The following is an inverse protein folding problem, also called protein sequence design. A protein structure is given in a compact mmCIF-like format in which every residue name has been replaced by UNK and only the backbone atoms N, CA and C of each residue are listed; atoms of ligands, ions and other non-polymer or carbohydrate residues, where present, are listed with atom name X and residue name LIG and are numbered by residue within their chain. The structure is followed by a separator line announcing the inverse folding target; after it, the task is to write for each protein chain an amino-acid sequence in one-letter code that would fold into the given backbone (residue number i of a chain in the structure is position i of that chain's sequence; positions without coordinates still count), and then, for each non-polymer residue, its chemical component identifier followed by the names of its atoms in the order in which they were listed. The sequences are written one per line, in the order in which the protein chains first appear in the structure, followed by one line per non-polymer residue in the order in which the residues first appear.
data_IF_003462221837
#
_entry.id   IF_003462221837
#
_cell.length_a   1.000
_cell.length_b   1.000
_cell.length_c   1.000
_cell.angle_alpha   90.00
_cell.angle_beta   90.00
_cell.angle_gamma   90.00
#
_symmetry.space_group_name_H-M   'P 1'
#
loop_
_entity.id
_entity.type
_entity.pdbx_description
1 polymer ?
#
# COMPACT_ATOMS: atom_id res chain seq x y z
N UNK A 1 9.46 -11.32 16.89
CA UNK A 1 10.69 -9.80 17.37
C UNK A 1 9.82 -8.82 17.79
N UNK A 2 10.50 -8.36 19.01
CA UNK A 2 9.33 -7.51 19.49
C UNK A 2 9.34 -6.31 19.22
N UNK A 3 8.77 -5.42 18.98
CA UNK A 3 8.73 -3.74 18.29
C UNK A 3 8.50 -2.86 20.24
N UNK A 4 9.79 -2.43 20.23
CA UNK A 4 10.15 -1.45 21.66
C UNK A 4 10.16 0.05 20.40
N UNK A 5 8.69 0.67 20.98
CA UNK A 5 8.64 2.47 20.45
C UNK A 5 9.73 3.16 21.13
N UNK A 6 9.82 4.45 20.15
CA UNK A 6 10.45 5.24 21.38
C UNK A 6 8.95 6.08 22.01
N UNK A 7 10.09 6.22 23.48
CA UNK A 7 9.31 7.38 24.47
C UNK A 7 8.92 8.13 23.91
N UNK A 8 9.28 9.16 23.34
CA UNK A 8 9.22 10.76 22.89
C UNK A 8 8.47 10.61 21.59
N UNK A 9 7.91 9.25 21.18
CA UNK A 9 6.31 9.30 20.44
C UNK A 9 5.44 8.75 21.00
N UNK A 10 4.78 9.84 21.95
CA UNK A 10 4.05 8.42 23.30
C UNK A 10 2.61 8.18 22.66
N UNK A 11 2.18 8.82 21.38
CA UNK A 11 1.14 8.05 20.86
C UNK A 11 0.76 8.05 19.05
N UNK A 12 -0.17 7.09 18.84
CA UNK A 12 -0.63 7.03 17.34
C UNK A 12 0.12 8.37 16.58
N UNK A 13 -0.65 8.88 16.34
CA UNK A 13 -0.26 10.01 15.42
C UNK A 13 1.07 10.47 15.72
N UNK A 14 1.26 10.83 16.96
CA UNK A 14 3.09 11.09 16.55
C UNK A 14 4.23 10.48 15.89
N UNK A 15 3.85 8.78 16.34
CA UNK A 15 4.20 7.92 15.76
C UNK A 15 3.66 7.55 14.33
N UNK A 16 2.88 8.11 14.00
CA UNK A 16 2.43 8.34 11.87
C UNK A 16 3.26 9.44 11.34
N UNK A 17 2.62 10.45 12.10
CA UNK A 17 3.51 11.88 11.75
C UNK A 17 4.77 11.90 11.60
N UNK A 18 5.72 11.56 12.34
CA UNK A 18 6.98 11.91 12.43
C UNK A 18 7.53 11.38 11.19
N UNK A 19 7.55 10.09 11.37
CA UNK A 19 8.20 9.38 10.15
C UNK A 19 8.45 9.61 8.85
N UNK A 20 6.86 10.21 8.78
CA UNK A 20 6.36 10.73 7.42
C UNK A 20 6.90 12.05 7.19
N UNK A 21 7.04 12.85 7.75
CA UNK A 21 7.68 14.28 8.00
C UNK A 21 8.85 14.50 7.74
N UNK A 22 9.57 13.81 8.61
CA UNK A 22 11.03 14.05 9.13
C UNK A 22 12.06 13.08 9.04
N UNK A 23 11.41 11.96 8.43
CA UNK A 23 12.34 10.56 7.88
C UNK A 23 12.85 11.60 6.64
N UNK A 24 14.80 10.85 6.79
CA UNK A 24 14.86 10.75 5.47
C UNK A 24 15.94 9.69 4.88
N UNK A 25 15.55 9.11 4.00
CA UNK A 25 16.27 8.13 3.29
C UNK A 25 16.66 8.29 2.23
N UNK A 26 18.23 8.21 1.97
CA UNK A 26 19.03 8.43 0.82
C UNK A 26 19.37 7.16 0.20
N UNK A 27 20.00 7.32 -0.46
CA UNK A 27 20.52 6.10 -1.39
C UNK A 27 20.04 5.28 -2.17
N UNK A 28 18.92 5.27 -2.26
CA UNK A 28 17.74 4.45 -3.60
C UNK A 28 18.31 4.59 -5.23
N UNK A 29 18.78 3.79 -5.79
CA UNK A 29 18.83 4.24 -7.06
C UNK A 29 17.61 3.57 -8.11
N UNK A 30 17.09 4.43 -8.09
CA UNK A 30 15.76 3.75 -9.09
C UNK A 30 16.11 4.05 -10.61
N UNK A 31 15.95 2.68 -11.29
CA UNK A 31 15.44 2.28 -12.90
C UNK A 31 14.14 2.51 -13.29
N UNK A 32 13.57 3.86 -13.13
CA UNK A 32 12.37 3.69 -14.17
C UNK A 32 11.95 3.34 -15.10
N UNK A 33 10.76 1.88 -15.06
CA UNK A 33 10.32 1.79 -16.27
C UNK A 33 8.86 1.41 -16.99
N UNK A 34 8.31 2.49 -17.62
CA UNK A 34 6.66 2.55 -17.78
C UNK A 34 6.51 1.27 -19.01
N UNK A 35 5.58 0.95 -18.19
CA UNK A 35 4.67 -0.71 -19.24
C UNK A 35 3.21 -0.08 -19.26
N UNK A 36 2.45 -0.26 -20.53
CA UNK A 36 1.53 0.05 -20.60
C UNK A 36 0.49 -1.29 -20.29
N UNK A 37 -0.45 -0.39 -20.37
CA UNK A 37 -2.23 -1.35 -19.51
C UNK A 37 -2.95 -1.78 -20.40
N UNK A 38 -3.72 -2.59 -20.37
CA UNK A 38 -4.33 -2.95 -21.71
C UNK A 38 -5.99 -2.01 -21.85
N UNK A 39 -5.95 -0.98 -20.60
CA UNK A 39 -6.88 0.09 -21.26
C UNK A 39 -6.51 0.96 -22.21
N UNK A 40 -5.30 1.09 -22.03
CA UNK A 40 -4.37 2.14 -22.79
C UNK A 40 -3.74 3.42 -22.39
N UNK A 41 -3.68 2.87 -21.15
CA UNK A 41 -2.54 3.53 -20.09
C UNK A 41 -1.39 3.28 -19.65
N UNK A 42 -1.20 3.68 -18.61
CA UNK A 42 0.49 3.44 -18.26
C UNK A 42 0.58 2.91 -16.52
N UNK A 43 1.66 2.43 -16.33
CA UNK A 43 2.02 2.26 -15.39
C UNK A 43 3.12 2.61 -14.56
N UNK A 44 3.96 3.47 -14.13
CA UNK A 44 5.63 3.44 -14.01
C UNK A 44 6.46 2.69 -12.92
N UNK A 45 7.12 1.53 -13.19
CA UNK A 45 7.37 0.66 -12.14
C UNK A 45 9.01 1.50 -11.53
N UNK A 46 9.15 1.02 -10.62
CA UNK A 46 10.18 2.42 -9.99
C UNK A 46 11.47 1.13 -9.71
N UNK A 47 12.21 0.33 -10.29
CA UNK A 47 13.18 -0.91 -10.20
C UNK A 47 14.55 -0.31 -9.52
N UNK A 48 14.83 -0.88 -8.23
CA UNK A 48 15.89 -1.09 -7.30
C UNK A 48 16.82 -2.18 -6.70
N UNK A 49 17.94 -2.67 -7.82
CA UNK A 49 18.32 -3.58 -8.40
C UNK A 49 19.51 -3.79 -7.11
N UNK A 50 19.38 -5.04 -6.32
CA UNK A 50 20.57 -5.09 -5.70
C UNK A 50 21.86 -5.01 -5.79
N UNK A 51 23.00 -5.25 -5.61
CA UNK A 51 24.28 -5.39 -6.06
C UNK A 51 24.46 -7.01 -6.06
N UNK A 52 24.43 -8.10 -7.07
CA UNK A 52 24.84 -9.27 -7.76
C UNK A 52 26.36 -9.33 -6.22
N UNK A 53 26.01 -10.71 -5.55
CA UNK A 53 27.49 -11.23 -5.01
C UNK A 53 27.15 -12.46 -6.03
N UNK A 54 26.98 -12.60 -6.67
CA UNK A 54 27.58 -13.93 -7.81
C UNK A 54 26.69 -13.95 -9.16
N UNK A 55 27.92 -14.14 -10.20
CA UNK A 55 27.41 -13.77 -11.19
C UNK A 55 26.76 -14.54 -11.89
N UNK A 56 25.33 -14.81 -12.57
CA UNK A 56 24.59 -15.80 -13.22
C UNK A 56 23.60 -16.30 -12.01
N UNK A 57 22.78 -15.42 -10.51
CA UNK A 57 21.72 -15.73 -9.89
C UNK A 57 20.90 -14.73 -10.20
N UNK A 58 19.46 -14.63 -10.29
CA UNK A 58 19.02 -13.81 -10.01
C UNK A 58 18.18 -13.43 -8.85
N UNK A 59 18.24 -12.46 -8.08
CA UNK A 59 17.67 -12.19 -6.47
C UNK A 59 16.70 -12.43 -6.80
N UNK A 60 15.76 -12.87 -5.36
CA UNK A 60 14.70 -12.59 -5.40
C UNK A 60 14.08 -10.76 -4.98
N UNK A 61 12.38 -10.93 -5.41
CA UNK A 61 12.03 -9.90 -5.54
C UNK A 61 11.32 -9.48 -5.00
N UNK A 62 11.17 -8.25 -4.49
CA UNK A 62 10.08 -7.74 -3.11
C UNK A 62 9.42 -6.78 -4.26
N UNK A 63 7.99 -6.83 -4.50
CA UNK A 63 6.91 -5.75 -5.21
C UNK A 63 6.61 -5.05 -4.06
N UNK A 64 6.42 -4.00 -4.34
CA UNK A 64 6.46 -2.69 -2.81
C UNK A 64 5.18 -1.94 -3.40
N UNK A 65 3.68 -2.16 -3.31
CA UNK A 65 2.48 -1.73 -3.13
C UNK A 65 2.57 -0.04 -2.20
N UNK A 66 2.33 0.88 -2.53
CA UNK A 66 2.23 2.37 -1.46
C UNK A 66 0.83 2.56 -0.95
N UNK A 67 1.06 3.40 -0.03
CA UNK A 67 -0.61 3.84 0.79
C UNK A 67 -1.29 4.71 -0.46
N UNK A 68 -2.49 5.06 0.06
CA UNK A 68 -3.20 6.06 -0.37
C UNK A 68 -2.31 7.41 -0.83
N UNK A 69 -2.14 7.73 -2.02
CA UNK A 69 -1.55 9.55 -2.34
C UNK A 69 0.30 9.69 -2.02
N UNK A 70 0.61 7.97 -1.83
CA UNK A 70 2.03 7.72 -1.53
C UNK A 70 2.37 7.71 -3.00
N UNK A 71 4.00 7.02 -3.15
CA UNK A 71 4.86 6.95 -4.31
C UNK A 71 5.58 5.93 -3.97
N UNK A 72 6.21 5.53 -5.14
CA UNK A 72 7.90 5.05 -4.63
C UNK A 72 8.68 6.21 -4.29
N UNK A 73 8.69 7.21 -3.71
CA UNK A 73 9.54 8.36 -3.30
C UNK A 73 9.10 8.42 -1.73
N UNK A 74 8.21 7.54 -0.95
CA UNK A 74 7.72 7.30 0.33
C UNK A 74 8.42 7.07 1.00
N UNK A 75 8.86 7.91 2.42
CA UNK A 75 9.92 7.52 3.62
C UNK A 75 9.64 6.18 3.64
N UNK A 76 8.93 5.16 4.10
CA UNK A 76 8.42 4.23 4.30
C UNK A 76 8.97 3.01 2.94
N UNK A 77 8.86 3.31 1.80
CA UNK A 77 9.27 2.56 0.67
C UNK A 77 10.53 3.19 0.70
N UNK A 78 11.32 4.03 0.28
CA UNK A 78 12.63 4.25 0.40
C UNK A 78 13.45 3.40 1.75
N UNK A 79 12.98 3.34 2.36
CA UNK A 79 13.50 2.66 3.89
C UNK A 79 13.70 1.25 3.34
N UNK A 80 12.74 0.66 3.26
CA UNK A 80 12.54 -0.76 3.00
C UNK A 80 13.01 -0.85 1.64
N UNK A 81 13.12 -0.45 0.77
CA UNK A 81 14.12 -0.63 -0.38
C UNK A 81 15.62 -0.90 -0.34
N UNK A 82 15.85 0.51 0.13
CA UNK A 82 17.63 0.18 0.87
C UNK A 82 17.72 -0.63 1.47
N UNK A 83 16.87 -1.22 2.58
CA UNK A 83 16.95 -2.34 3.76
C UNK A 83 17.54 -3.48 2.81
N UNK A 84 15.98 -3.62 2.18
CA UNK A 84 15.93 -4.95 1.22
C UNK A 84 17.18 -5.01 0.16
N UNK A 85 17.63 -4.19 -0.46
CA UNK A 85 18.86 -4.04 -1.45
C UNK A 85 20.00 -4.40 -1.04
N UNK A 86 20.51 -3.90 0.63
CA UNK A 86 21.72 -4.28 1.17
C UNK A 86 21.50 -5.38 1.74
N UNK A 87 20.26 -6.25 1.58
CA UNK A 87 20.15 -8.02 2.10
C UNK A 87 20.75 -8.90 0.88
N UNK A 88 20.75 -8.33 -0.66
CA UNK A 88 20.26 -8.63 -1.49
C UNK A 88 18.95 -9.37 -2.59
N UNK A 89 18.11 -8.27 -2.14
CA UNK A 89 17.39 -8.33 -2.47
C UNK A 89 16.87 -7.18 -3.52
N UNK A 90 16.50 -7.81 -4.69
CA UNK A 90 15.79 -6.73 -5.62
C UNK A 90 14.38 -6.27 -5.24
N UNK A 91 14.01 -4.87 -5.60
CA UNK A 91 12.89 -4.16 -5.53
C UNK A 91 12.48 -4.03 -6.48
N UNK A 92 11.05 -3.77 -6.57
CA UNK A 92 9.70 -3.38 -7.52
C UNK A 92 9.03 -2.27 -6.51
N UNK A 93 9.10 -1.04 -7.00
CA UNK A 93 8.00 0.06 -6.52
C UNK A 93 7.28 0.32 -7.65
N UNK A 94 6.24 -0.19 -7.61
CA UNK A 94 5.40 0.44 -8.35
C UNK A 94 4.08 1.27 -8.13
N UNK A 95 4.22 2.45 -9.29
CA UNK A 95 3.35 3.72 -9.15
C UNK A 95 2.12 3.38 -9.36
N UNK A 96 0.94 3.44 -8.21
CA UNK A 96 -0.44 3.86 -8.64
C UNK A 96 -0.84 4.79 -9.86
N UNK A 97 -1.39 4.42 -10.63
CA UNK A 97 -2.06 5.62 -11.64
C UNK A 97 -1.92 6.90 -11.32
N UNK A 98 -1.82 8.10 -12.06
CA UNK A 98 -1.40 9.43 -11.32
C UNK A 98 -0.19 9.77 -9.88
N UNK A 99 0.22 8.52 -9.29
CA UNK A 99 1.02 8.69 -8.24
C UNK A 99 2.96 8.73 -8.62
N UNK A 100 3.13 8.77 -10.36
CA UNK A 100 4.60 8.49 -10.23
C UNK A 100 4.95 10.25 -10.67
N UNK A 101 4.10 10.78 -10.63
CA UNK A 101 4.67 12.16 -11.06
C UNK A 101 3.79 12.77 -12.20
N UNK A 102 3.36 12.00 -12.94
CA UNK A 102 2.81 12.48 -14.19
C UNK A 102 0.67 11.72 -14.00
N UNK A 103 0.25 12.20 -14.40
CA UNK A 103 -1.51 11.76 -14.62
C UNK A 103 -1.75 10.91 -15.36
N UNK A 104 -2.43 9.82 -15.22
CA UNK A 104 -2.77 8.76 -16.24
C UNK A 104 -3.55 9.28 -17.16
N UNK A 105 -3.30 8.15 -18.61
CA UNK A 105 -4.15 8.77 -19.37
C UNK A 105 -5.61 8.30 -19.93
N UNK A 106 -5.87 7.74 -19.23
CA UNK A 106 -7.76 7.06 -19.10
C UNK A 106 -7.91 7.90 -18.15
N UNK A 107 -9.82 7.97 -18.30
CA UNK A 107 -10.48 8.24 -17.39
C UNK A 107 -10.60 7.65 -15.80
N UNK A 108 -10.10 6.46 -15.36
CA UNK A 108 -10.51 5.81 -14.33
C UNK A 108 -9.44 6.59 -13.50
N UNK A 109 -9.20 6.20 -12.34
CA UNK A 109 -7.77 6.67 -11.24
C UNK A 109 -7.45 4.87 -10.81
N UNK A 110 -6.36 5.27 -9.70
CA UNK A 110 -6.47 4.05 -9.05
C UNK A 110 -7.55 4.03 -7.90
N UNK A 111 -7.75 3.12 -7.22
CA UNK A 111 -8.95 2.66 -6.16
C UNK A 111 -8.28 1.41 -5.44
N UNK A 112 -8.88 1.67 -4.09
CA UNK A 112 -8.49 0.64 -3.17
C UNK A 112 -8.21 -1.10 -3.50
N UNK A 113 -9.09 -1.15 -5.25
CA UNK A 113 -9.23 -2.63 -5.25
C UNK A 113 -9.11 -3.23 -7.00
N UNK A 114 -7.94 -2.32 -7.08
CA UNK A 114 -7.30 -2.09 -8.51
C UNK A 114 -6.54 -3.67 -8.79
N UNK A 115 -6.66 -4.53 -8.40
CA UNK A 115 -6.18 -5.62 -8.01
C UNK A 115 -5.36 -5.96 -9.33
N UNK A 116 -6.32 -5.46 -10.75
CA UNK A 116 -5.70 -5.59 -11.83
C UNK A 116 -4.29 -4.60 -12.66
N UNK A 117 -4.10 -3.67 -11.80
CA UNK A 117 -2.95 -3.30 -12.10
C UNK A 117 -1.77 -3.87 -11.56
N UNK A 118 -2.27 -4.47 -10.56
CA UNK A 118 -0.82 -5.39 -9.53
C UNK A 118 -0.65 -6.45 -10.23
N UNK A 119 -2.13 -7.26 -10.89
CA UNK A 119 -1.92 -8.51 -12.03
C UNK A 119 -1.07 -8.11 -12.52
N UNK A 120 -1.30 -7.01 -13.50
CA UNK A 120 -0.02 -6.91 -14.41
C UNK A 120 1.48 -6.46 -13.90
N UNK A 121 1.82 -5.66 -13.04
CA UNK A 121 2.76 -5.85 -12.60
C UNK A 121 3.45 -7.03 -11.94
N UNK A 122 2.81 -7.83 -11.44
CA UNK A 122 3.16 -9.52 -11.02
C UNK A 122 3.38 -10.15 -12.60
N UNK A 123 2.80 -10.04 -12.95
CA UNK A 123 2.91 -10.80 -14.73
C UNK A 123 3.87 -10.19 -15.36
N UNK A 124 4.40 -8.87 -15.20
CA UNK A 124 5.60 -8.24 -15.85
C UNK A 124 6.82 -8.52 -15.08
N UNK A 125 6.88 -8.71 -13.79
CA UNK A 125 7.83 -8.99 -12.99
C UNK A 125 8.13 -10.94 -13.26
N UNK A 126 7.17 -11.40 -13.38
CA UNK A 126 7.27 -13.33 -13.61
C UNK A 126 8.36 -13.25 -15.33
N UNK A 127 7.57 -12.66 -16.55
CA UNK A 127 7.79 -12.21 -17.56
C UNK A 127 9.27 -11.81 -17.68
N UNK A 128 10.10 -11.04 -16.66
CA UNK A 128 11.39 -10.75 -16.62
C UNK A 128 12.06 -12.05 -15.78
N UNK A 129 11.81 -12.65 -15.77
CA UNK A 129 12.11 -14.35 -15.19
C UNK A 129 12.27 -14.34 -13.47
N UNK A 130 11.82 -13.60 -13.01
CA UNK A 130 11.90 -13.76 -11.64
C UNK A 130 11.05 -14.88 -11.44
N UNK A 131 11.62 -15.64 -9.95
CA UNK A 131 11.44 -17.08 -9.61
C UNK A 131 11.15 -17.11 -7.97
N UNK A 132 11.19 -15.74 -7.77
CA UNK A 132 11.09 -15.84 -6.46
C UNK A 132 10.61 -14.64 -6.13
N UNK A 133 8.84 -14.29 -5.62
CA UNK A 133 8.60 -13.03 -5.75
C UNK A 133 8.17 -12.98 -4.10
N UNK A 134 8.35 -12.09 -3.21
CA UNK A 134 7.50 -11.79 -2.32
C UNK A 134 6.49 -10.58 -3.04
N UNK A 135 5.42 -9.89 -1.91
CA UNK A 135 4.26 -9.01 -2.00
C UNK A 135 4.01 -8.42 -0.92
N UNK A 136 4.48 -7.24 -0.88
CA UNK A 136 4.49 -6.14 0.27
C UNK A 136 3.61 -5.06 0.11
N UNK A 137 2.97 -5.13 1.24
CA UNK A 137 2.08 -3.09 0.66
C UNK A 137 1.84 -2.71 2.23
N UNK A 138 1.63 -1.05 1.86
CA UNK A 138 1.46 -0.57 3.23
C UNK A 138 -0.18 0.20 2.51
N UNK A 139 -0.35 0.27 4.58
CA UNK A 139 -1.61 0.89 4.14
C UNK A 139 -2.74 0.46 2.85
N UNK A 140 -3.20 1.51 2.00
CA UNK A 140 -3.92 1.24 1.31
C UNK A 140 -3.59 -0.05 0.20
N UNK A 141 -2.08 0.20 0.21
CA UNK A 141 -1.36 -0.95 -0.81
C UNK A 141 -1.59 -2.42 -0.50
N UNK A 142 -1.46 -2.45 1.56
CA UNK A 142 -1.86 -3.59 1.69
C UNK A 142 -2.83 -3.94 1.63
N UNK A 143 -4.09 -3.10 1.84
CA UNK A 143 -5.48 -4.12 1.50
C UNK A 143 -5.57 -4.45 -0.12
N UNK A 144 -5.14 -3.64 -0.60
CA UNK A 144 -4.99 -3.69 -2.48
C UNK A 144 -4.34 -5.32 -2.72
N UNK A 145 -2.86 -5.74 -1.79
CA UNK A 145 -2.08 -7.17 -1.99
C UNK A 145 -3.02 -8.13 -1.66
N UNK A 146 -3.90 -8.06 0.12
CA UNK A 146 -4.52 -8.83 0.33
C UNK A 146 -5.91 -9.55 -0.50
N UNK A 147 -6.26 -8.14 -0.96
CA UNK A 147 -7.65 -8.62 -1.72
C UNK A 147 -7.10 -8.94 -3.56
N UNK A 148 -5.96 -8.85 -3.97
CA UNK A 148 -5.39 -9.49 -4.85
C UNK A 148 -4.91 -11.02 -4.58
N UNK A 149 -4.76 -11.72 -3.01
CA UNK A 149 -3.98 -12.65 -2.59
C UNK A 149 -5.54 -13.62 -3.06
N UNK A 150 -6.32 -12.93 -1.98
CA UNK A 150 -7.86 -13.79 -1.88
C UNK A 150 -8.29 -13.41 -3.50
N UNK A 151 -8.16 -12.62 -4.53
CA UNK A 151 -9.25 -13.17 -5.58
C UNK A 151 -8.05 -14.48 -6.68
N UNK A 152 -6.91 -14.35 -6.31
CA UNK A 152 -6.35 -15.58 -6.91
C UNK A 152 -6.28 -16.56 -6.39
N UNK A 153 -6.72 -16.63 -4.87
CA UNK A 153 -6.55 -18.10 -4.60
C UNK A 153 -5.42 -18.84 -4.60
N UNK A 154 -5.98 -20.00 -4.60
CA UNK A 154 -5.33 -21.37 -5.41
C UNK A 154 -4.58 -21.35 -6.56
N UNK A 155 -5.22 -20.18 -8.00
CA UNK A 155 -4.60 -19.91 -8.73
C UNK A 155 -3.35 -19.04 -9.14
N UNK A 156 -3.18 -18.24 -7.78
CA UNK A 156 -2.26 -17.78 -7.37
C UNK A 156 -0.59 -18.52 -8.51
N UNK A 157 0.48 -17.54 -9.15
CA UNK A 157 1.08 -18.18 -9.52
C UNK A 157 2.27 -18.61 -8.69
N UNK A 158 2.86 -19.85 -8.82
CA UNK A 158 3.75 -20.54 -7.57
C UNK A 158 4.92 -19.57 -7.18
N UNK A 159 5.44 -18.42 -8.09
CA UNK A 159 6.71 -18.18 -7.82
C UNK A 159 6.88 -16.58 -6.90
N UNK A 160 5.23 -16.92 -6.57
CA UNK A 160 4.93 -15.62 -5.59
C UNK A 160 4.43 -16.59 -4.19
N UNK A 161 5.85 -16.30 -3.45
CA UNK A 161 5.92 -17.40 -2.20
C UNK A 161 5.44 -17.04 -1.01
N UNK A 162 5.33 -15.68 -0.67
CA UNK A 162 4.67 -14.85 0.69
C UNK A 162 4.53 -13.63 0.32
N UNK A 163 3.78 -12.68 1.28
CA UNK A 163 3.17 -11.79 1.56
C UNK A 163 3.28 -10.61 2.53
N UNK A 164 3.41 -9.74 2.59
CA UNK A 164 3.88 -8.99 4.08
C UNK A 164 2.90 -7.94 3.62
N UNK A 165 1.69 -7.12 4.71
CA UNK A 165 1.49 -6.18 4.73
C UNK A 165 1.19 -5.64 6.18
N UNK A 166 1.65 -4.00 6.38
CA UNK A 166 1.56 -2.68 6.98
C UNK A 166 0.65 -2.44 7.33
N UNK A 167 -0.53 -2.22 8.55
CA UNK A 167 -1.10 -1.08 8.70
C UNK A 167 -2.57 -1.00 7.57
N UNK A 168 -2.89 -1.83 7.24
CA UNK A 168 -3.56 -2.46 6.08
C UNK A 168 -5.12 -1.99 6.93
N UNK A 169 -5.98 -1.01 5.57
CA UNK A 169 -7.07 -1.30 5.86
C UNK A 169 -8.15 -2.07 5.61
N UNK A 170 -8.38 -3.00 6.08
CA UNK A 170 -8.82 -4.39 5.78
C UNK A 170 -10.53 -4.43 5.79
N UNK A 171 -11.12 -2.91 6.42
CA UNK A 171 -12.42 -2.80 6.38
C UNK A 171 -12.13 -1.20 5.71
N UNK A 172 -12.54 -0.76 4.90
CA UNK A 172 -12.46 0.30 3.91
C UNK A 172 -13.04 1.51 4.87
N UNK A 173 -14.64 0.97 5.02
CA UNK A 173 -15.71 2.12 5.21
C UNK A 173 -15.40 2.30 6.94
N UNK A 174 -14.98 1.64 7.77
CA UNK A 174 -14.58 1.50 8.87
C UNK A 174 -13.27 2.99 8.94
N UNK A 175 -12.63 2.44 8.38
CA UNK A 175 -11.15 4.06 8.23
C UNK A 175 -11.64 4.80 7.81
N UNK A 176 -12.55 4.35 6.31
CA UNK A 176 -13.01 6.20 6.14
C UNK A 176 -13.82 7.13 7.25
N UNK A 177 -14.70 6.16 8.03
CA UNK A 177 -15.50 6.66 9.05
C UNK A 177 -14.28 7.46 10.08
N UNK A 178 -13.29 6.36 10.54
CA UNK A 178 -12.59 6.92 11.18
C UNK A 178 -11.66 8.22 11.46
N UNK A 179 -11.44 8.03 9.75
CA UNK A 179 -10.76 9.22 9.19
C UNK A 179 -11.29 10.68 9.41
N UNK A 180 -12.87 10.87 9.31
CA UNK A 180 -13.69 11.52 9.41
C UNK A 180 -13.70 12.13 10.76
N UNK A 181 -13.53 11.71 11.97
CA UNK A 181 -13.18 11.88 13.62
C UNK A 181 -12.67 13.18 13.61
N UNK A 182 -13.04 14.15 14.31
CA UNK A 182 -12.20 15.14 14.84
C UNK A 182 -10.67 15.07 14.93
N UNK A 183 -9.92 14.71 15.62
CA UNK A 183 -8.95 13.65 15.89
C UNK A 183 -7.68 13.46 14.70
N UNK A 184 -8.29 13.03 14.15
CA UNK A 184 -7.94 12.72 12.48
C UNK A 184 -8.19 14.26 11.32
N UNK A 185 -8.21 15.02 11.37
CA UNK A 185 -8.67 16.03 10.93
C UNK A 185 -7.42 16.32 10.21
N UNK A 186 -6.39 16.42 10.71
CA UNK A 186 -4.61 16.49 9.21
C UNK A 186 -4.68 15.37 8.79
N UNK A 187 -5.22 14.14 9.17
CA UNK A 187 -5.12 13.26 8.09
C UNK A 187 -5.86 13.59 6.62
N UNK A 188 -7.72 13.70 7.33
CA UNK A 188 -8.38 13.91 6.19
C UNK A 188 -8.00 15.18 5.65
N UNK A 189 -7.19 16.87 5.86
CA UNK A 189 -7.16 17.41 5.11
C UNK A 189 -6.06 16.97 4.39
N UNK A 190 -4.89 16.64 4.57
CA UNK A 190 -3.43 15.73 4.09
C UNK A 190 -4.12 15.17 2.70
N UNK A 191 -5.10 14.34 2.44
CA UNK A 191 -5.27 13.26 1.77
C UNK A 191 -5.89 14.23 0.44
N UNK A 192 -7.40 14.87 1.75
CA UNK A 192 -8.50 16.25 0.63
C UNK A 192 -7.12 17.06 -0.65
N UNK A 193 -5.92 17.29 0.36
CA UNK A 193 -4.94 18.40 -0.35
C UNK A 193 -4.49 17.94 -1.87
N UNK A 194 -4.26 16.21 -1.64
CA UNK A 194 -4.09 15.92 -2.89
C UNK A 194 -4.72 15.15 -3.94
N UNK A 195 -5.66 14.82 -3.23
CA UNK A 195 -6.95 14.31 -4.21
C UNK A 195 -7.60 15.39 -4.59
N UNK A 196 -7.91 16.41 -4.46
CA UNK A 196 -8.77 17.00 -4.91
C UNK A 196 -7.84 17.95 -6.45
N UNK A 197 -6.87 18.54 -6.66
CA UNK A 197 -6.35 18.78 -7.88
C UNK A 197 -6.03 17.68 -8.96
N UNK A 198 -5.96 16.24 -8.16
CA UNK A 198 -5.87 15.40 -8.98
C UNK A 198 -7.61 15.41 -10.18
N UNK A 199 -8.83 15.46 -8.92
CA UNK A 199 -9.65 15.48 -9.99
C UNK A 199 -9.76 16.42 -10.59
N UNK A 200 -9.44 17.73 -10.39
CA UNK A 200 -9.27 19.36 -11.22
C UNK A 200 -8.62 18.68 -13.09
N UNK A 201 -7.73 18.16 -12.81
CA UNK A 201 -6.27 17.80 -13.54
C UNK A 201 -7.43 16.55 -14.37
N UNK A 202 -8.01 15.95 -13.80
CA UNK A 202 -8.86 14.91 -14.69
C UNK A 202 -10.04 15.58 -15.32
N UNK A 203 -10.61 16.09 -15.20
CA UNK A 203 -11.67 17.28 -15.36
C UNK A 203 -11.85 17.91 -16.70
N UNK A 204 -9.78 18.66 -16.62
CA UNK A 204 -9.56 19.15 -17.68
C UNK A 204 -9.78 18.03 -18.82
N UNK A 205 -9.14 16.95 -18.71
CA UNK A 205 -9.36 15.74 -19.65
C UNK A 205 -10.09 14.91 -20.36
N UNK A 206 -11.31 14.97 -19.34
CA UNK A 206 -12.85 14.04 -18.98
C UNK A 206 -14.08 15.17 -19.08
N UNK A 207 -13.71 16.70 -19.39
CA UNK A 207 -14.81 17.52 -19.16
C UNK A 207 -16.43 17.37 -19.04
N UNK A 208 -16.60 15.82 -20.03
CA UNK A 208 -18.03 15.62 -20.02
C UNK A 208 -18.28 14.85 -18.54
N UNK A 209 -17.42 14.10 -18.53
CA UNK A 209 -17.32 12.90 -17.56
C UNK A 209 -17.46 13.69 -15.67
N UNK A 210 -16.60 14.73 -15.70
CA UNK A 210 -16.57 14.87 -14.34
C UNK A 210 -17.60 16.46 -14.59
N UNK A 211 -18.43 15.92 -13.45
CA UNK A 211 -18.84 17.17 -12.67
C UNK A 211 -17.80 18.03 -11.89
N UNK A 212 -17.32 19.24 -12.10
CA UNK A 212 -16.56 19.70 -11.14
C UNK A 212 -17.49 20.57 -10.22
N UNK A 213 -18.94 20.71 -10.04
CA UNK A 213 -19.30 21.15 -9.32
C UNK A 213 -20.19 20.22 -7.99
N UNK A 214 -19.69 19.24 -8.33
CA UNK A 214 -19.61 18.14 -7.42
C UNK A 214 -18.23 18.24 -6.36
N UNK A 215 -17.20 19.04 -6.88
CA UNK A 215 -16.03 18.96 -6.49
C UNK A 215 -16.11 20.06 -4.89
N UNK A 216 -16.56 21.05 -4.86
CA UNK A 216 -17.18 22.09 -3.76
C UNK A 216 -17.86 20.96 -2.77
N UNK A 217 -18.79 19.93 -2.70
CA UNK A 217 -19.49 19.18 -2.40
C UNK A 217 -18.47 18.05 -1.31
N UNK A 218 -17.13 18.22 -1.80
CA UNK A 218 -16.26 16.88 -1.08
C UNK A 218 -15.69 17.42 -0.27
N UNK A 219 -16.32 17.10 1.56
CA UNK A 219 -15.71 17.78 2.79
C UNK A 219 -14.87 16.78 3.59
N UNK A 220 -14.86 15.49 3.23
CA UNK A 220 -14.51 14.00 3.99
C UNK A 220 -14.00 12.97 2.55
N UNK A 221 -13.05 11.88 2.77
CA UNK A 221 -12.77 10.79 1.92
C UNK A 221 -13.98 10.48 1.51
N UNK A 222 -14.79 10.00 2.46
CA UNK A 222 -16.06 9.79 2.05
C UNK A 222 -16.70 10.49 0.62
N UNK A 223 -16.96 11.58 1.21
CA UNK A 223 -17.69 12.40 0.15
C UNK A 223 -16.87 12.28 -1.21
N UNK A 224 -15.71 12.24 -1.38
CA UNK A 224 -14.92 12.61 -2.83
C UNK A 224 -14.83 10.65 -3.29
N UNK A 225 -14.76 9.62 -2.67
CA UNK A 225 -15.23 8.38 -2.96
C UNK A 225 -16.87 8.36 -3.40
N UNK A 226 -17.46 8.74 -2.77
CA UNK A 226 -18.80 8.76 -2.89
C UNK A 226 -19.05 9.70 -4.41
N UNK A 227 -18.35 10.87 -4.91
CA UNK A 227 -18.62 11.65 -5.85
C UNK A 227 -17.87 11.00 -7.19
N UNK A 228 -17.12 10.86 -6.78
CA UNK A 228 -15.62 10.47 -7.69
C UNK A 228 -15.06 9.12 -7.87
N UNK A 229 -14.43 8.92 -7.26
CA UNK A 229 -14.17 7.45 -6.58
C UNK A 229 -15.15 6.39 -7.45
N UNK A 230 -16.34 6.14 -6.33
CA UNK A 230 -17.15 5.08 -6.72
C UNK A 230 -17.79 5.15 -8.50
N UNK A 231 -18.27 6.48 -8.54
CA UNK A 231 -18.85 6.45 -10.22
C UNK A 231 -17.74 6.08 -11.17
N UNK A 232 -16.87 6.80 -10.95
CA UNK A 232 -15.57 7.03 -11.96
C UNK A 232 -15.57 5.33 -12.22
N UNK A 233 -15.39 4.17 -11.32
CA UNK A 233 -15.35 2.91 -11.54
C UNK A 233 -16.09 2.29 -11.48
N UNK A 234 -17.46 2.38 -11.34
CA UNK A 234 -18.55 1.80 -11.99
C UNK A 234 -19.20 1.25 -10.58
N UNK A 235 -18.89 1.80 -9.43
CA UNK A 235 -19.69 1.30 -8.13
C UNK A 235 -20.93 2.41 -7.89
N UNK A 236 -22.08 1.77 -7.40
CA UNK A 236 -23.13 2.02 -6.64
C UNK A 236 -22.70 2.99 -5.44
N UNK A 237 -22.43 4.27 -5.69
CA UNK A 237 -21.51 4.96 -4.42
C UNK A 237 -20.67 4.37 -3.22
N UNK A 238 -19.95 5.09 -2.52
CA UNK A 238 -19.12 5.05 -1.71
C UNK A 238 -18.96 3.44 -0.65
N UNK A 239 -20.73 3.44 -0.76
CA UNK A 239 -20.76 1.85 0.57
C UNK A 239 -20.75 0.46 -0.13
N UNK A 240 -20.96 0.66 -1.56
CA UNK A 240 -20.67 -0.37 -2.74
C UNK A 240 -19.26 -0.49 -3.04
N UNK A 241 -18.42 0.80 -3.48
CA UNK A 241 -17.32 0.36 -3.07
C UNK A 241 -16.52 0.02 -2.63
N UNK A 242 -16.79 0.27 -1.20
CA UNK A 242 -16.11 -0.01 0.11
C UNK A 242 -16.38 -1.31 0.51
N UNK A 243 -17.60 -2.44 0.10
CA UNK A 243 -18.01 -3.88 0.46
C UNK A 243 -17.26 -4.46 -0.71
N UNK A 244 -17.08 -3.61 -1.97
CA UNK A 244 -16.17 -4.41 -3.17
C UNK A 244 -14.70 -4.67 -3.37
N UNK A 245 -14.35 -3.35 -2.45
CA UNK A 245 -12.58 -3.30 -2.36
C UNK A 245 -12.03 -3.90 -1.04
N UNK A 246 -12.83 -4.11 -0.02
CA UNK A 246 -12.47 -4.85 1.61
C UNK A 246 -11.80 -5.39 1.38
N UNK A 247 -10.80 -5.77 1.66
CA UNK A 247 -10.05 -7.13 1.35
C UNK A 247 -10.31 -8.09 3.16
N UNK A 248 -11.15 -7.60 3.53
CA UNK A 248 -11.72 -8.11 4.60
C UNK A 248 -12.52 -9.43 3.97
N UNK A 249 -13.00 -9.60 2.87
CA UNK A 249 -14.62 -10.22 2.31
C UNK A 249 -13.43 -11.34 1.38
N UNK A 250 -12.11 -11.08 1.10
CA UNK A 250 -11.13 -12.28 0.68
C UNK A 250 -9.91 -12.83 1.14
N UNK A 251 -9.81 -12.35 2.37
CA UNK A 251 -8.90 -12.83 3.14
C UNK A 251 -8.50 -13.94 3.62
N UNK A 252 -10.47 -14.81 3.41
CA UNK A 252 -10.25 -16.51 3.76
C UNK A 252 -10.01 -17.60 2.56
N UNK A 253 -9.35 -16.52 1.37
CA UNK A 253 -9.09 -17.41 0.14
C UNK A 253 -7.87 -17.68 -0.49
N UNK A 254 -7.11 -16.90 0.51
CA UNK A 254 -5.32 -16.31 0.30
C UNK A 254 -5.10 -17.69 0.85
N UNK A 255 -4.32 -18.11 -0.13
CA UNK A 255 -3.56 -19.74 -0.36
C UNK A 255 -1.67 -19.83 0.14
N UNK A 256 -1.30 -18.56 0.37
CA UNK A 256 0.18 -18.53 0.64
C UNK A 256 0.54 -17.41 2.02
N UNK A 257 1.55 -18.19 2.39
CA UNK A 257 1.64 -17.53 4.21
C UNK A 257 2.18 -15.88 3.60
N UNK A 258 0.84 -15.39 4.55
CA UNK A 258 0.89 -13.92 4.58
C UNK A 258 0.78 -13.25 5.81
N UNK A 259 1.60 -12.71 6.11
CA UNK A 259 1.85 -12.16 7.42
C UNK A 259 1.06 -10.24 7.62
N UNK A 260 -0.10 -10.13 7.98
CA UNK A 260 -1.00 -8.82 8.25
C UNK A 260 -0.13 -8.45 9.90
N UNK A 261 0.43 -7.04 9.54
CA UNK A 261 0.77 -6.61 10.74
C UNK A 261 -0.07 -4.93 10.58
N UNK A 262 -0.29 -4.37 11.92
CA UNK A 262 -1.88 -3.48 12.76
C UNK A 262 -1.12 -3.20 13.71
N UNK A 263 -0.79 -1.60 14.25
CA UNK A 263 -0.81 -1.69 15.50
C UNK A 263 -1.92 -1.43 15.96
N UNK A 264 -2.67 -1.79 17.56
CA UNK A 264 -3.43 -1.29 18.33
C UNK A 264 -3.26 0.38 18.05
N UNK A 265 -2.27 1.28 18.46
CA UNK A 265 -2.74 2.35 18.64
C UNK A 265 -2.60 3.36 16.90
N UNK A 266 -2.70 2.51 15.94
CA UNK A 266 -3.14 3.44 14.75
C UNK A 266 -4.26 3.93 14.64
N UNK A 267 -3.89 5.66 14.18
CA UNK A 267 -5.31 6.45 14.16
C UNK A 267 -5.94 6.72 13.13
N UNK A 268 -5.85 5.75 11.99
CA UNK A 268 -6.49 5.68 10.99
C UNK A 268 -6.95 4.47 10.85
N UNK A 269 -6.81 2.88 11.23
CA UNK A 269 -6.93 1.90 11.02
C UNK A 269 -7.49 1.53 12.15
N UNK A 270 -8.86 1.65 12.97
CA UNK A 270 -9.21 0.87 14.02
C UNK A 270 -8.84 -0.22 14.21
N UNK A 271 -8.43 -0.92 15.61
CA UNK A 271 -7.84 -2.40 15.92
C UNK A 271 -9.04 -2.95 15.54
N UNK A 272 -10.65 -2.62 16.29
CA UNK A 272 -11.31 -3.06 15.77
C UNK A 272 -12.44 -3.22 14.95
N UNK A 273 -11.67 -2.51 13.70
CA UNK A 273 -12.80 -2.97 12.07
C UNK A 273 -11.64 -4.51 11.77
N UNK A 274 -10.42 -4.69 12.43
CA UNK A 274 -9.45 -5.61 11.89
C UNK A 274 -10.63 -6.78 12.00
N UNK A 275 -10.43 -8.02 11.00
CA UNK A 275 -11.25 -9.20 11.25
C UNK A 275 -10.46 -10.40 11.79
N UNK A 276 -10.21 -10.23 13.11
CA UNK A 276 -9.21 -11.42 13.96
C UNK A 276 -9.74 -12.47 13.86
N UNK A 277 -11.31 -12.79 13.57
CA UNK A 277 -11.47 -14.33 13.64
C UNK A 277 -11.27 -14.77 12.23
N UNK A 278 -11.45 -14.10 11.27
CA UNK A 278 -11.40 -14.82 9.94
C UNK A 278 -9.99 -14.72 9.66
N UNK A 279 -9.06 -13.49 10.19
CA UNK A 279 -7.25 -14.02 9.18
C UNK A 279 -7.01 -15.29 10.19
N UNK A 280 -7.48 -15.32 11.65
CA UNK A 280 -6.97 -16.28 12.39
C UNK A 280 -7.16 -18.07 12.25
N UNK A 281 -8.26 -17.75 11.42
CA UNK A 281 -8.96 -19.21 10.56
C UNK A 281 -8.19 -19.39 9.71
N UNK A 282 -7.76 -18.41 8.60
CA UNK A 282 -6.67 -18.80 7.91
C UNK A 282 -5.52 -19.40 8.26
N UNK A 283 -4.96 -20.62 8.07
CA UNK A 283 -3.74 -21.40 8.23
C UNK A 283 -2.67 -20.85 7.61
N UNK A 284 -2.68 -20.63 6.56
CA UNK A 284 -1.97 -19.64 5.65
C UNK A 284 -1.77 -17.89 6.02
N UNK A 285 -2.28 -17.96 7.10
CA UNK A 285 -2.05 -15.68 7.60
C UNK A 285 -1.40 -16.11 8.88
N UNK A 286 -0.70 -15.38 9.05
CA UNK A 286 -0.33 -14.39 10.45
C UNK A 286 -0.41 -13.12 10.66
N UNK A 287 -1.01 -13.10 11.79
CA UNK A 287 -1.59 -11.86 12.70
C UNK A 287 -0.86 -11.13 13.17
N UNK A 288 -0.24 -9.98 13.02
CA UNK A 288 0.81 -9.71 14.66
C UNK A 288 0.22 -7.99 14.54
N UNK A 289 0.10 -7.97 15.65
CA UNK A 289 -0.82 -6.65 16.60
C UNK A 289 -0.16 -5.88 17.87
N UNK A 290 1.12 -5.39 17.36
CA UNK A 290 1.52 -4.44 18.55
C UNK A 290 1.16 -3.81 19.22
N UNK A 291 1.84 -3.21 20.38
CA UNK A 291 0.82 -1.58 21.25
C UNK A 291 0.63 -1.08 20.53
N UNK A 292 1.95 -0.70 19.76
CA UNK A 292 2.47 0.73 19.39
C UNK A 292 2.96 0.29 17.74
N UNK A 293 2.83 2.16 17.54
CA UNK A 293 3.46 1.18 15.73
C UNK A 293 2.77 2.37 15.12
N UNK A 294 1.73 3.39 15.39
CA UNK A 294 1.05 4.13 14.52
C UNK A 294 0.59 3.89 13.00
N UNK A 295 0.63 4.42 12.09
CA UNK A 295 -0.30 4.05 10.50
C UNK A 295 1.09 4.40 10.07
N UNK A 296 2.05 3.31 9.49
CA UNK A 296 3.15 2.92 8.95
C UNK A 296 4.39 3.26 9.84
N UNK A 297 4.15 3.66 11.23
CA UNK A 297 5.20 4.38 12.09
C UNK A 297 6.11 3.48 12.00
N UNK A 298 5.83 2.39 12.55
CA UNK A 298 7.06 1.34 13.25
C UNK A 298 8.49 1.58 13.52
N UNK A 299 9.16 2.60 13.86
CA UNK A 299 9.83 3.57 14.49
C UNK A 299 10.44 2.76 15.59
N UNK A 300 11.35 1.99 15.66
CA UNK A 300 12.15 1.66 17.32
C UNK A 300 12.90 2.38 18.17
N UNK A 301 12.72 2.08 19.19
CA UNK A 301 13.46 3.09 19.68
C UNK A 301 14.29 3.45 20.38
N UNK A 302 15.42 2.73 19.23
CA UNK A 302 16.87 2.93 19.36
C UNK A 302 16.74 2.67 17.87
N UNK A 303 17.29 3.86 17.19
CA UNK A 303 17.39 3.08 15.65
C UNK A 303 19.27 2.39 15.47
N UNK A 304 19.40 1.33 14.64
CA UNK A 304 20.66 1.02 14.32
C UNK A 304 20.62 0.74 12.71
N UNK A 305 22.27 1.77 12.62
CA UNK A 305 21.76 1.61 10.98
C UNK A 305 20.92 2.33 10.13
N UNK A 306 20.35 2.81 10.51
CA UNK A 306 19.11 3.87 9.77
C UNK A 306 17.89 2.93 9.92
N UNK A 307 17.80 1.33 10.20
CA UNK A 307 16.86 0.78 10.10
C UNK A 307 15.85 0.79 11.21
N UNK A 308 14.98 0.69 10.44
CA UNK A 308 13.44 0.44 11.57
C UNK A 308 13.00 -0.92 11.56
N UNK A 309 11.89 -1.03 12.90
CA UNK A 309 11.74 -2.37 13.29
C UNK A 309 11.16 -2.82 11.82
N UNK A 310 10.20 -2.18 11.41
CA UNK A 310 9.39 -3.02 9.51
C UNK A 310 10.33 -3.52 8.69
N UNK A 311 11.47 -2.90 8.96
CA UNK A 311 11.99 -3.29 7.42
C UNK A 311 13.15 -4.41 7.78
N UNK A 312 13.88 -4.30 9.19
CA UNK A 312 14.21 -6.31 9.75
C UNK A 312 13.52 -6.92 9.74
N UNK A 313 12.15 -6.62 10.32
CA UNK A 313 10.69 -7.28 10.51
C UNK A 313 10.50 -8.27 9.21
N UNK A 314 10.39 -7.20 8.30
CA UNK A 314 10.04 -8.11 6.50
C UNK A 314 10.94 -9.03 6.03
N UNK A 315 11.87 -8.34 6.63
CA UNK A 315 13.31 -9.42 5.88
C UNK A 315 13.19 -10.79 6.43
N UNK A 316 13.21 -10.50 7.88
CA UNK A 316 13.14 -12.10 8.43
C UNK A 316 12.00 -12.74 7.99
N UNK A 317 10.91 -12.36 7.66
CA UNK A 317 9.60 -12.77 7.02
C UNK A 317 10.11 -13.53 6.05
N UNK A 318 10.33 -13.07 4.81
CA UNK A 318 10.55 -13.25 3.76
C UNK A 318 11.95 -14.26 3.42
N UNK A 319 12.91 -14.09 4.26
CA UNK A 319 13.83 -15.10 4.50
C UNK A 319 13.39 -16.74 5.25
N UNK A 320 12.44 -16.73 6.01
CA UNK A 320 12.40 -17.90 6.99
C UNK A 320 11.23 -18.60 6.26
#
# INVERSE_FOLDING_TARGET
MDYIPPYWLPNGHFQSIFPSLFRKVEGVNYRRERINTPDSDFLDLDWSLAQLPEEGSQPPLIILSHGLEGSSSSQYMLGMIKFLNQQGWDALAWNFRSCSGEMNHTYRFYHSGATDDLDLVVNHALAQGYKRIGLMGFSLGGNLTLKYLGEKGRNLDPHIEKALVYSAPLDLKACSLAMIAPRNKIYMYRFLKTLKPKVYEKARLFPREIDLNAYERVKTLYDFDHLFTAPIHGFNGADHYYTSCSSMHFVSEIAIPTLVVNAHNDPIVPIGSIPVPTLTANPHISFQSPAQGGHCGFRPARIVDDVYWSELHAYKFFES
#
